data_IF_813700793236
#
_entry.id   IF_813700793236
#
_cell.length_a   1.000
_cell.length_b   1.000
_cell.length_c   1.000
_cell.angle_alpha   90.00
_cell.angle_beta   90.00
_cell.angle_gamma   90.00
#
_symmetry.space_group_name_H-M   'P 1'
#
loop_
_entity.id
_entity.type
_entity.pdbx_description
1 polymer ?
#
# COMPACT_ATOMS: atom_id res chain seq x y z
N UNK A 1 -5.45 12.35 4.62
CA UNK A 1 -4.00 12.30 5.04
C UNK A 1 -3.09 12.90 4.75
N UNK A 2 -1.36 12.38 5.27
CA UNK A 2 -0.61 13.51 5.22
C UNK A 2 -0.32 13.83 4.04
N UNK A 3 -0.64 14.84 3.12
CA UNK A 3 0.05 15.21 2.40
C UNK A 3 1.26 15.31 1.75
N UNK A 4 2.10 15.41 2.69
CA UNK A 4 3.13 15.75 2.83
C UNK A 4 3.96 14.12 2.26
N UNK A 5 3.46 13.19 2.19
CA UNK A 5 3.60 11.53 2.21
C UNK A 5 3.18 11.86 0.80
N UNK A 6 2.20 12.29 -0.01
CA UNK A 6 1.62 11.89 -0.97
C UNK A 6 2.92 12.79 -2.14
N UNK A 7 3.10 14.18 -1.90
CA UNK A 7 4.34 14.51 -2.16
C UNK A 7 5.89 13.90 -2.55
N UNK A 8 5.95 13.32 -1.70
CA UNK A 8 7.08 12.42 -1.01
C UNK A 8 7.11 11.47 -2.31
N UNK A 9 6.59 11.21 -2.44
CA UNK A 9 6.19 9.62 -3.00
C UNK A 9 6.19 10.60 -4.79
N UNK A 10 5.49 11.07 -4.90
CA UNK A 10 5.15 11.80 -6.29
C UNK A 10 6.34 12.69 -6.56
N UNK A 11 6.62 13.32 -6.06
CA UNK A 11 8.74 13.99 -6.22
C UNK A 11 9.64 12.92 -6.56
N UNK A 12 9.41 11.78 -5.60
CA UNK A 12 10.53 10.95 -5.99
C UNK A 12 9.94 9.96 -7.18
N UNK A 13 9.03 9.55 -7.67
CA UNK A 13 8.56 8.90 -9.04
C UNK A 13 8.97 10.01 -10.15
N UNK A 14 8.73 11.89 -9.67
CA UNK A 14 9.06 12.21 -10.88
C UNK A 14 10.59 12.42 -11.53
N UNK A 15 11.20 12.41 -10.31
CA UNK A 15 12.50 12.41 -10.37
C UNK A 15 13.10 11.56 -11.26
N UNK A 16 12.90 10.46 -10.97
CA UNK A 16 13.01 8.82 -11.88
C UNK A 16 12.53 9.03 -13.30
N UNK A 17 11.50 9.93 -13.80
CA UNK A 17 10.40 9.96 -15.06
C UNK A 17 9.98 8.80 -14.54
N UNK A 18 9.89 7.69 -13.96
CA UNK A 18 8.74 6.46 -13.89
C UNK A 18 7.30 6.70 -13.93
N UNK A 19 6.45 7.94 -14.13
CA UNK A 19 5.41 8.45 -14.31
C UNK A 19 5.24 7.46 -15.77
N UNK A 20 6.02 7.16 -16.78
CA UNK A 20 6.02 6.78 -17.60
C UNK A 20 4.54 4.87 -17.73
N UNK A 21 5.55 4.61 -16.43
CA UNK A 21 5.14 3.45 -16.34
C UNK A 21 3.90 3.24 -15.61
N UNK A 22 3.59 4.04 -14.89
CA UNK A 22 2.34 3.77 -14.15
C UNK A 22 0.82 3.50 -13.95
N UNK A 23 0.51 3.24 -15.14
CA UNK A 23 -0.88 3.36 -15.62
C UNK A 23 -1.18 1.89 -14.22
N UNK A 24 -2.85 2.48 -14.25
CA UNK A 24 -3.65 1.83 -12.93
C UNK A 24 -3.27 -0.07 -13.10
N UNK A 25 -3.12 -0.44 -14.07
CA UNK A 25 -3.11 -2.07 -14.26
C UNK A 25 -1.54 -1.96 -13.60
N UNK A 26 -0.55 -1.71 -13.92
CA UNK A 26 0.91 -2.22 -14.10
C UNK A 26 0.90 -1.47 -12.01
N UNK A 27 0.58 -0.36 -11.41
CA UNK A 27 0.57 0.13 -10.39
C UNK A 27 -0.14 -1.45 -9.37
N UNK A 28 -1.62 -1.82 -9.81
CA UNK A 28 -2.16 -3.12 -9.19
C UNK A 28 -1.00 -4.37 -9.63
N UNK A 29 -0.67 -4.66 -10.46
CA UNK A 29 0.58 -5.43 -10.71
C UNK A 29 1.65 -5.40 -9.57
N UNK A 30 2.64 -4.25 -8.98
CA UNK A 30 3.26 -3.41 -8.34
C UNK A 30 2.38 -4.10 -6.63
N UNK A 31 1.65 -3.63 -6.49
CA UNK A 31 1.02 -3.63 -5.31
C UNK A 31 0.61 -5.10 -4.44
N UNK A 32 0.36 -5.70 -5.84
CA UNK A 32 0.32 -7.07 -5.33
C UNK A 32 1.46 -7.98 -5.01
N UNK A 33 2.69 -7.88 -5.78
CA UNK A 33 3.47 -8.11 -5.88
C UNK A 33 4.09 -7.58 -4.38
N UNK A 34 4.38 -6.25 -3.92
CA UNK A 34 4.72 -6.00 -2.88
C UNK A 34 3.98 -6.99 -1.30
N UNK A 35 2.44 -7.25 -1.55
CA UNK A 35 2.12 -7.47 -1.31
C UNK A 35 2.33 -9.24 -0.39
N UNK A 36 2.96 -9.89 -1.62
CA UNK A 36 3.39 -11.08 -2.16
C UNK A 36 5.05 -11.23 -1.03
N UNK A 37 5.33 -9.80 -1.17
CA UNK A 37 6.71 -9.84 -0.63
C UNK A 37 6.53 -10.07 0.83
N UNK A 38 5.67 -9.23 1.43
CA UNK A 38 5.09 -8.99 2.46
C UNK A 38 4.52 -10.37 3.81
N UNK A 39 3.76 -11.02 2.86
CA UNK A 39 3.59 -13.00 3.00
C UNK A 39 4.67 -13.13 3.33
N UNK A 40 5.80 -13.49 2.54
CA UNK A 40 7.12 -14.12 2.72
C UNK A 40 7.74 -14.51 4.05
N UNK A 41 7.90 -13.09 4.35
CA UNK A 41 8.29 -12.77 5.85
C UNK A 41 7.40 -13.61 6.95
N UNK A 42 6.12 -14.38 6.96
CA UNK A 42 5.38 -14.96 7.46
C UNK A 42 5.31 -16.80 6.92
N UNK A 43 5.83 -16.54 5.66
CA UNK A 43 5.77 -18.32 5.70
C UNK A 43 6.69 -19.22 6.38
N UNK A 44 5.93 -20.35 6.79
CA UNK A 44 6.84 -21.27 7.29
C UNK A 44 6.68 -21.10 9.20
N UNK A 45 6.67 -20.36 9.40
CA UNK A 45 6.84 -19.68 10.36
C UNK A 45 5.46 -19.60 11.51
N UNK A 46 5.68 -19.41 13.19
CA UNK A 46 4.25 -18.69 13.86
C UNK A 46 4.55 -16.75 13.47
N UNK A 47 3.66 -16.29 13.52
CA UNK A 47 2.99 -14.64 13.64
C UNK A 47 4.24 -14.36 14.62
N UNK A 48 4.30 -14.83 15.91
CA UNK A 48 5.36 -13.78 16.92
C UNK A 48 6.70 -14.25 16.29
N UNK A 49 6.84 -15.36 15.95
CA UNK A 49 8.71 -15.65 15.15
C UNK A 49 8.75 -14.47 14.18
N UNK A 50 8.14 -14.15 13.57
CA UNK A 50 7.93 -13.62 11.84
C UNK A 50 8.22 -12.77 12.77
N UNK A 51 7.40 -11.78 13.11
CA UNK A 51 7.40 -10.00 14.10
C UNK A 51 8.70 -9.80 14.62
N UNK A 52 9.40 -11.10 15.23
CA UNK A 52 10.22 -10.89 16.09
C UNK A 52 11.74 -10.92 15.35
N UNK A 53 11.69 -11.60 14.21
CA UNK A 53 12.97 -12.25 13.29
C UNK A 53 12.66 -10.96 12.29
N UNK A 54 11.64 -10.77 11.60
CA UNK A 54 11.68 -9.84 10.31
C UNK A 54 11.00 -8.78 10.29
N UNK A 55 10.78 -8.15 11.53
CA UNK A 55 10.36 -6.79 11.99
C UNK A 55 10.79 -5.95 10.75
N UNK A 56 11.74 -5.25 10.55
CA UNK A 56 12.28 -4.35 9.81
C UNK A 56 11.59 -4.61 8.28
N UNK A 57 12.29 -5.75 7.35
CA UNK A 57 11.79 -6.31 6.45
C UNK A 57 10.02 -6.22 6.01
N UNK A 58 9.32 -6.58 6.96
CA UNK A 58 7.98 -6.53 7.51
C UNK A 58 7.48 -5.53 7.57
N UNK A 59 7.97 -4.08 7.52
CA UNK A 59 7.79 -2.54 7.82
C UNK A 59 8.33 -2.15 6.49
N UNK A 60 9.72 -2.48 5.98
CA UNK A 60 9.63 -2.16 4.65
C UNK A 60 8.81 -2.90 3.39
N UNK A 61 8.16 -3.47 3.13
CA UNK A 61 7.18 -4.26 2.49
C UNK A 61 5.84 -3.67 2.60
N UNK A 62 5.80 -3.33 4.04
CA UNK A 62 4.06 -2.83 4.36
C UNK A 62 4.39 -1.51 3.93
N UNK A 63 5.23 -1.15 3.44
CA UNK A 63 5.63 0.48 3.74
C UNK A 63 5.63 0.32 1.89
N UNK A 64 6.26 -0.33 0.95
CA UNK A 64 5.77 -0.61 -0.54
C UNK A 64 4.42 -1.02 -0.78
N UNK A 65 3.31 -1.39 -0.17
CA UNK A 65 2.24 -2.04 -0.43
C UNK A 65 1.50 -0.70 -0.26
N UNK A 66 1.58 0.39 0.90
CA UNK A 66 1.17 1.43 0.70
C UNK A 66 1.18 2.48 0.00
N UNK A 67 2.72 2.49 -0.66
CA UNK A 67 3.45 3.36 -1.78
C UNK A 67 2.53 3.25 -3.22
N UNK A 68 2.38 1.91 -3.46
CA UNK A 68 2.06 1.52 -4.37
C UNK A 68 0.02 1.33 -4.85
N UNK A 69 -0.57 1.88 -3.46
CA UNK A 69 -2.06 2.10 -2.94
C UNK A 69 -2.34 3.63 -3.39
N UNK A 70 -1.22 4.19 -2.79
CA UNK A 70 -0.99 5.89 -2.81
C UNK A 70 -1.41 5.93 -4.26
N UNK A 71 -0.02 5.63 -5.14
CA UNK A 71 0.22 5.80 -6.20
C UNK A 71 -0.87 5.39 -7.56
N UNK A 72 -1.76 4.24 -6.92
CA UNK A 72 -2.98 3.62 -7.62
C UNK A 72 -4.12 4.50 -7.59
N UNK A 73 -4.31 5.20 -6.59
CA UNK A 73 -5.45 6.59 -6.10
C UNK A 73 -5.13 7.46 -6.69
N UNK A 74 -3.95 7.96 -6.67
CA UNK A 74 -3.76 9.03 -7.17
C UNK A 74 -3.73 9.26 -8.97
N UNK A 75 -3.00 8.13 -9.14
CA UNK A 75 -3.25 7.53 -10.98
C UNK A 75 -5.14 7.59 -11.03
N UNK A 76 -5.76 7.22 -10.24
CA UNK A 76 -7.13 6.84 -11.00
C UNK A 76 -7.95 8.07 -10.18
N UNK A 77 -7.71 9.23 -10.00
CA UNK A 77 -8.29 10.50 -8.78
C UNK A 77 -9.25 10.12 -7.50
N UNK A 78 -8.85 9.12 -7.39
CA UNK A 78 -9.54 9.06 -6.09
C UNK A 78 -8.78 9.64 -4.92
N UNK A 79 -9.73 10.33 -4.07
CA UNK A 79 -9.91 10.90 -2.73
C UNK A 79 -9.36 9.34 -1.62
N UNK A 80 -8.31 9.60 -1.09
CA UNK A 80 -7.65 8.21 -0.65
C UNK A 80 -8.37 8.25 1.22
N UNK A 81 -9.17 9.40 2.00
CA UNK A 81 -9.91 9.63 2.96
C UNK A 81 -11.07 9.25 2.60
N UNK A 82 -11.71 9.57 2.10
CA UNK A 82 -12.69 9.70 1.78
C UNK A 82 -13.54 7.67 1.30
N UNK A 83 -12.12 7.52 0.01
CA UNK A 83 -12.43 5.59 0.02
C UNK A 83 -12.84 4.61 1.21
N UNK A 84 -11.76 5.02 2.18
CA UNK A 84 -11.56 4.79 3.26
C UNK A 84 -12.52 4.65 4.24
N UNK A 85 -13.28 6.24 4.56
CA UNK A 85 -14.08 6.38 5.52
C UNK A 85 -15.32 5.90 4.81
N UNK A 86 -15.51 5.57 3.62
CA UNK A 86 -16.61 4.83 2.43
C UNK A 86 -17.14 3.65 3.24
N UNK A 87 -15.73 2.68 3.24
CA UNK A 87 -15.29 1.15 2.92
C UNK A 87 -15.84 0.95 4.60
N UNK A 88 -14.68 1.83 5.54
CA UNK A 88 -15.11 1.98 6.95
C UNK A 88 -16.31 1.31 7.57
N UNK A 89 -17.68 2.92 6.54
CA UNK A 89 -18.77 2.57 7.24
C UNK A 89 -19.76 1.39 6.83
N UNK A 90 -19.57 0.85 5.63
CA UNK A 90 -20.13 -0.44 4.60
C UNK A 90 -19.75 -1.67 5.76
N UNK A 91 -18.49 -1.37 6.36
CA UNK A 91 -17.88 -2.44 6.79
C UNK A 91 -18.79 -2.88 8.14
N UNK A 92 -18.84 -1.60 9.04
CA UNK A 92 -19.83 -1.47 10.20
C UNK A 92 -21.20 -1.91 9.76
N UNK A 93 -21.89 -1.39 8.37
CA UNK A 93 -22.86 -1.92 8.56
C UNK A 93 -23.42 -3.36 7.94
N UNK A 94 -22.69 -3.96 7.34
CA UNK A 94 -21.91 -5.08 7.21
C UNK A 94 -22.13 -6.32 8.46
N UNK A 95 -21.04 -5.81 9.32
CA UNK A 95 -21.02 -6.48 10.83
C UNK A 95 -20.98 -5.56 11.97
N UNK A 96 -22.63 -5.40 11.69
CA UNK A 96 -22.84 -5.23 13.27
C UNK A 96 -22.28 -5.40 14.58
N UNK A 97 -22.74 -4.76 16.03
CA UNK A 97 -22.05 -5.08 17.45
C UNK A 97 -22.48 -6.61 17.12
#
# INVERSE_FOLDING_TARGET
>A
MNQEIIELINEFREERGWKQYHNPKDLALSLTLESSELLENFQWISSDEAVQKNRQNIAEELADVFIYGIQLAEEMNFDIEEIIRMKVKMNGDKYPK
#
